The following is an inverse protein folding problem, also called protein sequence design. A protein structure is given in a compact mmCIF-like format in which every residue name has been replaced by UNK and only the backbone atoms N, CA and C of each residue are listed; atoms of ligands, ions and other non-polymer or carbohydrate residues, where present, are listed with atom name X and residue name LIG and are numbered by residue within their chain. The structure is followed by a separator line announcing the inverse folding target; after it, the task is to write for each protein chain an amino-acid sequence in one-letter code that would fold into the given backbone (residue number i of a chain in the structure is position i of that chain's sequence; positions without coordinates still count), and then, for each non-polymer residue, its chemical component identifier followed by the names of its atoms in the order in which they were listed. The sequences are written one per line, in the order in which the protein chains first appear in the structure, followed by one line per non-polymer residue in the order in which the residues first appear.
data_IF_811720594943
#
_entry.id   IF_811720594943
#
_cell.length_a   1.000
_cell.length_b   1.000
_cell.length_c   1.000
_cell.angle_alpha   90.00
_cell.angle_beta   90.00
_cell.angle_gamma   90.00
#
_symmetry.space_group_name_H-M   'P 1'
#
loop_
_entity.id
_entity.type
_entity.pdbx_description
1 polymer ?
#
# COMPACT_ATOMS: atom_id res chain seq x y z
N UNK A 1 12.25 23.77 -26.38
CA UNK A 1 13.09 23.93 -24.50
C UNK A 1 12.38 23.36 -23.73
N UNK A 2 13.48 22.41 -23.47
CA UNK A 2 13.65 21.29 -22.60
C UNK A 2 13.08 21.85 -21.35
N UNK A 3 11.53 21.27 -20.57
CA UNK A 3 11.33 21.33 -19.07
C UNK A 3 12.56 20.64 -18.10
N UNK A 4 13.16 21.92 -17.39
CA UNK A 4 14.32 21.25 -16.16
C UNK A 4 13.72 20.41 -15.45
N UNK A 5 13.52 18.87 -15.60
CA UNK A 5 13.71 17.90 -15.18
C UNK A 5 14.94 18.02 -13.78
N UNK A 6 14.34 18.31 -12.51
CA UNK A 6 14.66 18.66 -11.02
C UNK A 6 14.92 16.83 -11.12
N UNK A 7 16.68 16.75 -10.96
CA UNK A 7 17.42 15.40 -11.23
C UNK A 7 17.24 14.65 -9.42
N UNK A 8 16.11 14.55 -9.07
CA UNK A 8 16.14 13.77 -7.74
C UNK A 8 16.75 13.16 -7.55
N UNK A 9 18.08 12.85 -6.39
CA UNK A 9 19.08 11.92 -6.16
C UNK A 9 18.51 10.79 -6.39
N UNK A 10 19.00 9.61 -6.57
CA UNK A 10 18.61 8.08 -6.84
C UNK A 10 18.15 7.32 -5.62
N UNK A 11 19.44 7.41 -4.75
CA UNK A 11 19.26 7.39 -3.08
C UNK A 11 18.09 7.55 -2.42
N UNK A 12 17.41 9.09 -2.39
CA UNK A 12 16.28 9.14 -1.64
C UNK A 12 14.98 8.76 -2.63
N UNK A 13 14.26 8.02 -2.12
CA UNK A 13 13.17 7.38 -2.24
C UNK A 13 12.35 8.55 -2.16
N UNK A 14 12.09 10.00 -2.51
CA UNK A 14 11.10 11.10 -2.54
C UNK A 14 10.30 11.01 -3.85
N UNK A 15 9.17 10.29 -3.31
CA UNK A 15 7.81 9.90 -4.80
C UNK A 15 7.24 11.88 -4.93
N UNK A 16 7.10 12.36 -6.46
CA UNK A 16 6.88 13.33 -6.62
C UNK A 16 5.24 13.51 -5.58
N UNK A 17 4.89 12.79 -5.28
CA UNK A 17 3.49 12.99 -4.45
C UNK A 17 3.80 13.04 -3.37
N UNK A 18 4.80 12.85 -2.29
CA UNK A 18 5.16 12.99 -0.93
C UNK A 18 5.89 14.90 -1.25
N UNK A 19 6.48 15.05 -2.62
CA UNK A 19 6.95 16.57 -2.54
C UNK A 19 5.29 17.31 -2.74
N UNK A 20 4.30 16.85 -3.63
CA UNK A 20 3.14 17.34 -3.39
C UNK A 20 2.45 17.52 -2.11
N UNK A 21 2.46 16.73 -1.31
CA UNK A 21 2.22 16.54 0.09
C UNK A 21 3.04 17.94 0.95
N UNK A 22 4.00 17.40 0.70
CA UNK A 22 5.21 18.70 1.36
C UNK A 22 4.64 20.32 0.96
N UNK A 23 4.93 20.31 -0.34
CA UNK A 23 4.13 21.73 -0.83
C UNK A 23 2.75 21.94 -0.49
N UNK A 24 1.92 21.08 -0.70
CA UNK A 24 0.29 21.44 -0.04
C UNK A 24 0.45 21.77 1.64
N UNK A 25 1.44 21.18 2.38
CA UNK A 25 1.45 21.75 3.83
C UNK A 25 2.08 23.18 3.35
N UNK A 26 3.37 23.34 3.12
CA UNK A 26 3.85 24.66 2.66
C UNK A 26 2.53 25.77 2.27
N UNK A 27 1.93 25.15 1.14
CA UNK A 27 0.74 26.46 1.28
C UNK A 27 -0.30 26.56 1.87
N UNK A 28 -0.64 25.32 2.78
CA UNK A 28 -1.46 26.08 3.78
C UNK A 28 -0.74 26.53 5.32
N UNK A 29 0.32 26.77 4.87
CA UNK A 29 1.23 27.33 6.30
C UNK A 29 1.16 29.15 5.75
N UNK A 30 1.32 29.27 4.35
CA UNK A 30 1.54 30.35 4.00
C UNK A 30 0.73 31.26 3.72
N UNK A 31 -0.93 30.62 2.84
CA UNK A 31 -2.02 30.96 2.74
C UNK A 31 -3.15 30.02 3.28
N UNK A 32 -3.66 29.94 4.26
CA UNK A 32 -4.34 29.63 5.07
C UNK A 32 -5.83 29.24 4.77
N UNK A 33 -6.73 29.02 4.51
CA UNK A 33 -7.79 29.22 4.40
C UNK A 33 -8.92 30.07 5.90
N UNK A 34 -9.64 30.85 5.70
CA UNK A 34 -10.26 31.16 6.81
C UNK A 34 -11.59 31.17 6.32
N UNK A 35 -12.76 31.64 7.13
CA UNK A 35 -14.39 32.04 7.01
C UNK A 35 -14.83 31.46 6.24
N UNK A 36 -15.42 32.24 5.01
CA UNK A 36 -16.37 31.42 4.15
C UNK A 36 -15.87 30.10 2.99
N UNK A 37 -14.56 30.47 3.04
CA UNK A 37 -13.67 29.78 2.39
C UNK A 37 -13.29 28.25 2.85
N UNK A 38 -12.59 28.56 4.63
CA UNK A 38 -12.40 26.95 5.22
C UNK A 38 -14.33 26.29 5.00
N UNK A 39 -15.52 26.98 5.38
CA UNK A 39 -16.31 26.21 5.12
C UNK A 39 -16.61 25.48 3.83
N UNK A 40 -16.30 26.28 2.75
CA UNK A 40 -16.48 25.75 1.74
C UNK A 40 -15.25 24.41 1.29
N UNK A 41 -14.14 24.91 1.61
CA UNK A 41 -12.85 23.72 1.78
C UNK A 41 -13.06 22.67 2.80
N UNK A 42 -13.92 22.74 3.88
CA UNK A 42 -14.32 21.69 5.13
C UNK A 42 -15.84 20.64 3.96
N UNK A 43 -16.26 21.09 3.79
CA UNK A 43 -17.45 20.57 2.58
C UNK A 43 -16.60 19.69 1.56
N UNK A 44 -16.10 20.51 0.81
CA UNK A 44 -15.17 19.57 -0.40
C UNK A 44 -14.23 19.00 -0.03
N UNK A 45 -13.73 18.62 1.54
CA UNK A 45 -13.07 17.58 2.03
C UNK A 45 -13.51 16.85 2.40
N UNK A 46 -14.48 16.93 3.01
CA UNK A 46 -16.10 15.70 3.37
C UNK A 46 -16.14 15.02 2.28
N UNK A 47 -16.65 15.85 1.20
CA UNK A 47 -16.75 14.75 -0.22
C UNK A 47 -15.74 14.42 -0.67
N UNK A 48 -14.40 14.82 -0.56
CA UNK A 48 -13.27 14.14 -0.92
C UNK A 48 -13.26 12.82 -0.54
N UNK A 49 -13.30 12.64 1.59
CA UNK A 49 -12.88 11.61 2.08
C UNK A 49 -14.42 10.85 1.63
N UNK A 50 -15.61 10.87 0.88
CA UNK A 50 -16.46 9.91 0.65
C UNK A 50 -16.21 9.43 0.06
N UNK A 51 -15.21 9.81 -1.60
CA UNK A 51 -15.07 9.76 -2.82
C UNK A 51 -13.91 8.83 -2.21
N UNK A 52 -12.80 8.84 -1.44
CA UNK A 52 -11.79 8.09 -1.87
C UNK A 52 -12.05 6.77 -1.16
N UNK A 53 -13.08 6.73 0.37
CA UNK A 53 -13.32 5.15 0.79
C UNK A 53 -14.33 4.62 0.00
N UNK A 54 -15.19 5.72 -1.11
CA UNK A 54 -16.02 4.70 -1.98
C UNK A 54 -15.24 4.25 -3.25
N UNK A 55 -14.29 5.06 -3.61
CA UNK A 55 -13.02 4.07 -5.01
C UNK A 55 -12.09 2.98 -3.81
N UNK A 56 -11.90 3.41 -3.19
CA UNK A 56 -11.26 2.30 -1.93
C UNK A 56 -12.59 0.71 -2.02
N UNK A 57 -13.65 0.81 -1.44
CA UNK A 57 -14.55 -0.25 -2.11
C UNK A 57 -14.51 -0.73 -3.32
N UNK A 58 -15.14 -0.28 -4.06
CA UNK A 58 -15.17 -0.06 -5.87
C UNK A 58 -13.87 -1.04 -5.91
N UNK A 59 -12.59 -0.63 -6.25
CA UNK A 59 -11.14 -1.18 -5.99
C UNK A 59 -10.93 -2.52 -5.91
N UNK A 60 -12.09 -3.05 -4.46
CA UNK A 60 -11.52 -4.00 -3.73
C UNK A 60 -11.55 -5.49 -4.11
N UNK A 61 -10.73 -6.20 -4.50
CA UNK A 61 -11.41 -7.36 -5.13
C UNK A 61 -11.65 -8.27 -3.79
N UNK A 62 -13.31 -9.00 -3.85
CA UNK A 62 -13.56 -9.88 -3.11
C UNK A 62 -12.97 -10.94 -3.58
N UNK A 63 -12.25 -11.45 -4.65
CA UNK A 63 -12.38 -13.07 -5.44
C UNK A 63 -10.43 -13.01 -4.60
N UNK A 64 -9.29 -11.86 -4.66
CA UNK A 64 -8.34 -12.18 -4.22
C UNK A 64 -8.80 -12.16 -2.85
N UNK A 65 -9.29 -11.10 -1.83
CA UNK A 65 -10.02 -11.42 -0.66
C UNK A 65 -9.99 -13.02 -0.09
N UNK A 66 -11.11 -13.67 -0.78
CA UNK A 66 -11.25 -15.04 -0.51
C UNK A 66 -10.15 -15.81 -1.12
N UNK A 67 -9.43 -15.94 -2.15
CA UNK A 67 -8.13 -16.77 -2.24
C UNK A 67 -6.84 -16.90 -1.56
N UNK A 68 -7.37 -15.53 -0.68
CA UNK A 68 -5.72 -14.77 0.72
C UNK A 68 -6.55 -16.10 1.88
N UNK A 69 -7.76 -16.11 2.05
CA UNK A 69 -7.94 -17.21 2.87
C UNK A 69 -7.39 -18.41 3.28
N UNK A 70 -6.79 -18.92 2.35
CA UNK A 70 -5.40 -20.25 1.89
C UNK A 70 -4.63 -19.82 3.19
N UNK A 71 -3.56 -18.45 3.17
CA UNK A 71 -2.70 -18.10 4.20
C UNK A 71 -3.31 -17.63 5.21
N UNK A 72 -4.14 -17.87 5.91
CA UNK A 72 -4.78 -17.27 7.14
C UNK A 72 -3.97 -16.50 8.99
N UNK A 73 -2.91 -17.31 8.64
CA UNK A 73 -1.78 -17.78 9.67
C UNK A 73 -1.35 -16.35 10.01
N UNK A 74 -0.72 -15.98 8.15
CA UNK A 74 -0.18 -14.92 7.83
C UNK A 74 -0.96 -13.62 7.60
N UNK A 75 -2.17 -13.32 7.21
CA UNK A 75 -2.93 -12.51 7.07
C UNK A 75 -3.02 -12.03 8.85
N UNK A 76 -3.80 -13.09 9.68
CA UNK A 76 -3.77 -12.70 11.24
C UNK A 76 -2.47 -12.32 11.79
N UNK A 77 -1.41 -13.05 11.26
CA UNK A 77 0.26 -12.35 12.31
C UNK A 77 0.15 -10.69 11.73
N UNK A 78 -0.45 -10.08 10.39
CA UNK A 78 -0.07 -9.26 9.30
C UNK A 78 -1.31 -8.66 10.73
N UNK A 79 -2.33 -8.53 10.90
CA UNK A 79 -3.42 -8.14 11.61
C UNK A 79 -2.63 -7.77 13.29
N UNK A 80 -2.66 -9.13 13.56
CA UNK A 80 -2.17 -8.82 14.97
C UNK A 80 -0.38 -7.60 15.23
N UNK A 81 -0.20 -7.58 14.11
CA UNK A 81 1.52 -6.69 14.02
C UNK A 81 0.13 -5.69 14.02
N UNK A 82 -0.68 -4.88 12.93
CA UNK A 82 -1.24 -3.86 13.31
C UNK A 82 -2.14 -2.69 14.09
N UNK A 83 -3.25 -4.11 14.36
CA UNK A 83 -4.09 -3.71 15.21
C UNK A 83 -3.85 -4.09 16.52
N UNK A 84 -2.95 -4.50 17.03
CA UNK A 84 -2.89 -5.20 18.59
C UNK A 84 -1.37 -4.40 18.86
N UNK A 85 -0.14 -5.59 18.10
CA UNK A 85 1.20 -4.70 18.68
C UNK A 85 1.26 -3.41 18.49
N UNK A 86 0.89 -3.05 17.42
CA UNK A 86 1.34 -1.37 17.03
C UNK A 86 0.36 -0.29 18.02
N UNK A 87 -1.11 -0.51 18.43
CA UNK A 87 -1.58 -0.02 19.65
C UNK A 87 -0.94 -0.18 20.60
N UNK A 88 -0.47 -1.76 21.02
CA UNK A 88 -0.19 -1.86 22.44
C UNK A 88 1.24 -0.48 22.88
N UNK A 89 2.32 -0.49 21.90
CA UNK A 89 3.13 0.06 21.50
C UNK A 89 2.81 1.60 21.46
N UNK A 90 1.81 2.02 21.24
CA UNK A 90 1.15 3.35 21.42
C UNK A 90 0.67 3.63 22.71
N UNK A 91 0.05 2.56 23.43
CA UNK A 91 -0.24 2.70 24.94
C UNK A 91 0.89 3.43 25.30
N UNK A 92 1.60 2.53 25.17
CA UNK A 92 3.25 2.28 26.30
C UNK A 92 3.46 3.95 25.87
N UNK A 93 3.83 4.50 24.65
CA UNK A 93 4.27 6.15 24.53
C UNK A 93 3.78 6.89 25.29
N UNK A 94 2.26 6.74 26.51
CA UNK A 94 1.66 7.46 27.16
C UNK A 94 2.60 7.84 28.49
N UNK A 95 3.39 7.32 28.76
CA UNK A 95 4.97 7.11 29.59
C UNK A 95 5.58 8.05 29.04
N UNK A 96 6.00 8.47 28.21
CA UNK A 96 6.60 9.56 27.17
C UNK A 96 6.07 10.70 27.93
N UNK A 97 4.77 11.24 28.19
CA UNK A 97 4.50 12.58 28.53
C UNK A 97 4.75 12.73 29.55
N UNK A 98 5.00 14.28 30.22
CA UNK A 98 5.39 14.99 29.49
C UNK A 98 6.41 15.34 28.90
N UNK A 99 7.65 14.31 29.16
CA UNK A 99 8.89 14.90 29.35
C UNK A 99 9.14 14.60 27.63
N UNK A 100 8.93 13.75 26.44
CA UNK A 100 9.40 14.02 25.34
C UNK A 100 8.54 14.12 24.50
N UNK A 101 7.13 14.07 25.02
CA UNK A 101 5.67 14.51 23.72
C UNK A 101 5.23 15.07 25.01
N UNK A 102 4.40 16.07 24.02
CA UNK A 102 3.19 17.12 23.93
C UNK A 102 1.63 15.67 24.61
N UNK A 103 1.23 15.91 25.45
CA UNK A 103 -0.48 15.33 25.36
C UNK A 103 -0.95 14.91 23.60
N UNK A 104 -0.88 16.17 23.12
CA UNK A 104 -1.02 16.46 21.58
C UNK A 104 -0.89 15.45 20.81
N UNK A 105 0.55 15.72 20.83
CA UNK A 105 1.72 14.83 20.10
C UNK A 105 1.91 13.22 19.91
N UNK A 106 1.27 12.94 21.52
CA UNK A 106 0.76 11.73 22.05
C UNK A 106 -0.50 10.75 21.26
N UNK A 107 -1.27 11.72 21.52
CA UNK A 107 -2.77 11.33 20.60
C UNK A 107 -2.13 11.15 19.29
N UNK A 108 -1.58 11.79 18.21
CA UNK A 108 -1.42 11.79 17.11
C UNK A 108 -0.29 10.23 16.88
N UNK A 109 0.55 10.48 17.91
CA UNK A 109 1.32 9.11 17.89
C UNK A 109 0.72 7.52 17.91
N UNK A 110 -0.25 7.91 19.42
CA UNK A 110 -1.11 6.61 19.14
C UNK A 110 -2.16 6.31 18.08
N UNK A 111 -2.53 7.82 17.31
CA UNK A 111 -3.37 7.70 16.03
C UNK A 111 -2.28 6.68 15.41
N UNK A 112 -1.59 7.12 15.11
CA UNK A 112 -0.34 6.53 13.86
C UNK A 112 -0.16 5.27 14.16
N UNK A 113 -0.47 4.85 15.64
CA UNK A 113 -0.43 3.40 15.64
C UNK A 113 -1.72 2.45 15.59
N UNK A 114 -3.16 3.19 15.48
CA UNK A 114 -3.94 2.44 15.08
C UNK A 114 -4.57 2.40 13.38
N UNK A 115 -3.64 3.51 12.15
CA UNK A 115 -4.31 3.26 11.43
C UNK A 115 -3.80 2.08 9.91
N UNK A 116 -4.44 1.45 9.17
CA UNK A 116 -3.93 0.30 8.65
C UNK A 116 -2.37 0.27 8.04
N UNK A 117 -2.18 -1.23 7.79
CA UNK A 117 -1.32 -1.04 6.70
C UNK A 117 -1.18 -0.74 5.31
N UNK A 118 0.26 0.02 4.89
CA UNK A 118 0.17 0.28 3.50
C UNK A 118 0.22 -0.85 2.40
N UNK A 119 -0.80 -0.86 1.22
CA UNK A 119 -0.68 -1.76 0.49
C UNK A 119 0.58 -1.50 -0.83
N UNK A 120 0.79 -0.32 -1.64
CA UNK A 120 1.63 -0.12 -2.54
C UNK A 120 2.72 -0.55 -2.40
N UNK A 121 3.39 -0.10 -1.18
CA UNK A 121 4.62 0.04 -0.82
C UNK A 121 5.37 -1.06 0.15
N UNK A 122 4.19 -1.82 0.55
CA UNK A 122 4.34 -3.24 0.97
C UNK A 122 4.93 -4.33 -0.01
N UNK A 123 4.24 -4.26 -1.44
CA UNK A 123 3.94 -5.12 -2.58
C UNK A 123 5.41 -4.73 -3.18
N UNK A 124 6.14 -3.32 -3.10
CA UNK A 124 7.21 -2.88 -3.58
C UNK A 124 8.20 -3.61 -2.90
N UNK A 125 8.75 -3.40 -1.48
CA UNK A 125 9.52 -3.97 -0.83
C UNK A 125 9.46 -5.38 -0.61
N UNK A 126 8.24 -6.03 -0.40
CA UNK A 126 8.41 -7.22 -0.95
C UNK A 126 8.81 -8.43 -1.96
N UNK A 127 8.50 -7.41 -3.24
CA UNK A 127 9.00 -7.86 -4.49
C UNK A 127 10.26 -7.55 -4.41
N UNK A 128 11.50 -6.50 -4.34
CA UNK A 128 12.51 -6.43 -4.18
C UNK A 128 13.24 -7.17 -2.95
N UNK A 129 12.75 -7.71 -2.09
CA UNK A 129 13.59 -8.80 -1.34
C UNK A 129 13.38 -10.00 -1.35
N UNK A 130 12.43 -10.23 -2.71
CA UNK A 130 12.33 -11.74 -3.12
C UNK A 130 11.21 -12.54 -2.52
N UNK A 131 10.05 -11.65 -1.84
CA UNK A 131 8.99 -12.14 -0.93
C UNK A 131 8.24 -12.92 -1.23
N UNK A 132 7.14 -13.45 -0.57
CA UNK A 132 5.78 -13.79 -1.19
C UNK A 132 4.80 -12.46 -1.32
N UNK A 133 4.50 -12.15 -2.92
CA UNK A 133 4.13 -10.26 -3.09
C UNK A 133 2.91 -11.29 -3.32
N UNK A 134 2.10 -11.89 -3.83
CA UNK A 134 0.83 -12.85 -3.59
C UNK A 134 -0.01 -12.17 -1.91
N UNK A 135 0.81 -12.86 -1.48
CA UNK A 135 0.57 -13.00 0.42
C UNK A 135 0.56 -10.94 0.58
N UNK A 136 1.55 -10.39 0.61
CA UNK A 136 1.58 -8.80 0.62
C UNK A 136 0.53 -8.13 0.56
N UNK A 137 -0.20 -8.40 -1.00
CA UNK A 137 -1.40 -7.96 -1.57
C UNK A 137 -2.59 -8.16 -0.67
N UNK A 138 -2.80 -9.45 -0.56
CA UNK A 138 -3.77 -10.11 0.10
C UNK A 138 -3.27 -9.32 1.26
N UNK A 139 -2.50 -9.42 2.13
CA UNK A 139 -2.58 -8.93 3.72
C UNK A 139 -2.73 -7.08 3.86
N UNK A 140 -2.25 -6.44 3.10
CA UNK A 140 -2.37 -5.18 2.70
C UNK A 140 -4.42 -4.86 2.93
N UNK A 141 -4.74 -5.67 2.13
CA UNK A 141 -5.86 -5.23 1.06
C UNK A 141 -7.01 -5.74 2.50
N UNK A 142 -6.28 -6.86 3.37
CA UNK A 142 -7.32 -7.49 4.71
C UNK A 142 -6.79 -5.83 5.62
N UNK A 143 -5.87 -5.60 5.75
CA UNK A 143 -5.39 -4.40 6.91
C UNK A 143 -5.97 -3.27 6.24
N UNK A 144 -6.42 -3.15 5.14
CA UNK A 144 -7.00 -1.60 5.21
C UNK A 144 -8.58 -1.98 4.53
N UNK A 145 -9.18 -2.94 4.94
CA UNK A 145 -10.57 -3.22 4.94
C UNK A 145 -10.77 -3.52 6.68
N UNK A 146 -9.74 -4.25 7.49
CA UNK A 146 -10.01 -4.18 8.89
C UNK A 146 -10.06 -2.74 9.21
N UNK A 147 -8.93 -1.99 8.65
CA UNK A 147 -8.81 -0.60 9.28
C UNK A 147 -10.17 0.23 9.06
N UNK A 148 -10.97 0.23 8.00
CA UNK A 148 -11.98 0.74 8.18
C UNK A 148 -13.14 0.91 9.19
N UNK A 149 -13.01 -0.57 9.99
CA UNK A 149 -13.95 -0.50 11.08
C UNK A 149 -12.85 -0.26 12.13
N UNK A 150 -11.82 -0.99 12.45
CA UNK A 150 -10.88 -0.97 13.56
C UNK A 150 -10.70 0.08 13.92
N UNK A 151 -10.09 1.07 13.14
CA UNK A 151 -9.24 2.47 13.30
C UNK A 151 -9.96 3.33 13.97
N UNK A 152 -11.54 3.35 13.73
CA UNK A 152 -12.25 4.53 14.25
C UNK A 152 -12.73 3.99 15.57
N UNK A 153 -12.89 2.38 15.79
CA UNK A 153 -13.25 1.67 17.15
C UNK A 153 -11.67 2.08 18.06
N UNK A 154 -11.20 1.49 17.31
CA UNK A 154 -9.76 1.51 18.52
C UNK A 154 -9.39 2.91 18.57
N UNK A 155 -9.30 4.17 17.75
CA UNK A 155 -9.21 5.45 17.97
C UNK A 155 -10.86 6.13 19.40
N UNK A 156 -11.90 5.51 19.27
CA UNK A 156 -13.00 6.11 20.10
C UNK A 156 -12.27 5.39 21.48
N UNK A 157 -11.77 4.33 21.11
CA UNK A 157 -11.58 3.32 22.73
C UNK A 157 -10.15 3.62 23.66
N UNK A 158 -9.32 4.07 22.48
CA UNK A 158 -8.30 4.46 23.16
C UNK A 158 -7.84 5.79 23.28
N UNK A 159 -8.47 7.14 22.71
CA UNK A 159 -8.17 8.33 22.92
C UNK A 159 -9.20 8.43 23.03
N UNK A 160 -10.23 7.94 23.33
CA UNK A 160 -11.73 8.72 24.02
C UNK A 160 -11.72 8.61 25.46
N UNK A 161 -10.98 8.75 26.05
CA UNK A 161 -10.78 8.79 27.78
C UNK A 161 -10.12 10.02 28.54
N UNK A 162 -9.83 11.20 27.51
CA UNK A 162 -9.99 12.16 27.28
C UNK A 162 -10.75 13.50 27.45
N UNK A 163 -10.09 14.49 27.94
CA UNK A 163 -11.98 15.95 28.41
C UNK A 163 -12.29 16.09 26.73
N UNK A 164 -12.41 15.51 25.84
CA UNK A 164 -13.44 15.74 24.37
C UNK A 164 -13.86 14.16 24.08
N UNK A 165 -13.94 13.24 25.16
CA UNK A 165 -14.32 12.29 24.77
C UNK A 165 -15.17 11.72 23.77
N UNK A 166 -15.39 10.75 23.00
CA UNK A 166 -15.96 10.87 21.73
C UNK A 166 -17.20 10.00 22.06
N UNK A 167 -18.57 10.64 21.72
CA UNK A 167 -19.63 10.15 22.50
C UNK A 167 -19.83 8.68 21.26
N UNK A 168 -21.17 7.94 21.85
CA UNK A 168 -21.27 6.38 21.31
C UNK A 168 -21.90 7.31 19.36
N UNK A 169 -22.69 8.29 19.64
CA UNK A 169 -23.55 8.71 18.69
C UNK A 169 -22.11 9.78 17.56
N UNK A 170 -21.27 10.37 17.74
CA UNK A 170 -20.00 10.45 17.14
C UNK A 170 -19.65 9.41 16.53
N UNK A 171 -18.88 8.24 17.19
CA UNK A 171 -18.46 7.42 16.82
C UNK A 171 -19.41 6.70 15.52
N UNK A 172 -20.50 6.32 15.67
CA UNK A 172 -21.70 5.93 15.29
C UNK A 172 -21.59 6.52 13.33
N UNK A 173 -21.38 8.10 13.92
CA UNK A 173 -21.44 8.86 12.51
C UNK A 173 -20.25 8.75 11.66
N UNK A 174 -18.68 8.92 12.08
CA UNK A 174 -17.80 8.38 11.74
C UNK A 174 -18.22 7.50 11.45
N UNK A 175 -18.04 6.37 12.03
CA UNK A 175 -17.88 5.13 11.29
C UNK A 175 -18.66 4.92 9.93
N UNK A 176 -19.91 5.47 9.72
CA UNK A 176 -21.39 5.88 9.04
C UNK A 176 -20.62 6.24 7.81
N UNK A 177 -19.61 7.78 8.14
CA UNK A 177 -18.81 8.51 7.11
C UNK A 177 -17.98 8.06 6.33
N UNK A 178 -17.29 6.58 7.02
CA UNK A 178 -16.27 6.03 6.62
C UNK A 178 -16.51 4.62 5.81
N UNK A 179 -17.93 4.22 6.59
CA UNK A 179 -17.75 2.75 5.91
C UNK A 179 -19.46 2.74 4.70
N UNK A 180 -20.43 3.56 4.72
CA UNK A 180 -21.65 3.68 3.81
C UNK A 180 -21.19 3.98 2.55
N UNK A 181 -20.07 5.01 2.16
CA UNK A 181 -19.95 4.95 0.77
C UNK A 181 -18.94 3.96 0.55
N UNK A 182 -17.63 3.29 1.08
CA UNK A 182 -16.68 1.97 1.04
C UNK A 182 -17.60 1.04 0.62
N UNK A 183 -18.97 0.83 1.17
CA UNK A 183 -20.26 -0.32 0.98
C UNK A 183 -20.81 0.10 -0.38
N UNK A 184 -21.29 1.32 -0.43
CA UNK A 184 -21.56 1.54 -1.60
C UNK A 184 -20.57 1.52 -2.81
N UNK A 185 -19.36 1.68 -2.64
CA UNK A 185 -18.15 1.34 -3.51
C UNK A 185 -18.23 -0.05 -3.73
N UNK A 186 -18.63 -1.05 -2.85
CA UNK A 186 -18.53 -2.40 -3.13
C UNK A 186 -19.71 -2.91 -3.77
N UNK A 187 -20.56 -2.55 -3.70
CA UNK A 187 -22.22 -2.87 -4.04
C UNK A 187 -21.96 -2.69 -5.71
N UNK A 188 -21.31 -1.52 -6.15
CA UNK A 188 -21.26 -1.25 -7.44
C UNK A 188 -20.29 -1.40 -8.27
N UNK A 189 -19.26 -1.91 -8.02
CA UNK A 189 -18.18 -2.71 -8.30
C UNK A 189 -18.09 -3.37 -9.37
N UNK A 190 -19.31 -4.18 -9.35
CA UNK A 190 -19.88 -5.31 -10.45
C UNK A 190 -20.15 -4.40 -11.63
N UNK A 191 -20.53 -3.32 -11.71
CA UNK A 191 -21.12 -1.89 -12.67
C UNK A 191 -20.08 -1.06 -13.18
N UNK A 192 -18.95 -0.54 -12.50
CA UNK A 192 -17.83 0.17 -12.33
C UNK A 192 -16.96 -0.65 -12.36
N UNK A 193 -16.53 -1.71 -12.57
CA UNK A 193 -15.27 -2.67 -12.33
C UNK A 193 -14.42 -2.11 -14.04
N UNK A 194 -15.20 -2.39 -15.39
CA UNK A 194 -14.96 -1.79 -16.30
C UNK A 194 -14.62 -0.51 -16.82
N UNK A 195 -15.23 0.03 -16.03
CA UNK A 195 -14.83 2.19 -16.36
C UNK A 195 -13.66 1.78 -15.14
N UNK A 196 -13.36 1.76 -14.05
CA UNK A 196 -12.56 1.71 -13.23
C UNK A 196 -11.07 1.21 -13.74
N UNK A 197 -11.70 0.03 -14.60
CA UNK A 197 -9.86 -0.46 -14.64
C UNK A 197 -9.75 0.20 -16.47
N UNK A 198 -10.05 0.69 -16.84
CA UNK A 198 -10.11 1.84 -18.00
C UNK A 198 -9.16 2.94 -17.76
N UNK A 199 -9.99 3.89 -16.39
CA UNK A 199 -9.69 5.15 -16.04
C UNK A 199 -8.39 5.14 -14.96
N UNK A 200 -7.63 3.86 -14.85
CA UNK A 200 -7.04 3.89 -13.74
C UNK A 200 -6.14 4.85 -13.54
N UNK A 201 -5.51 5.64 -14.71
CA UNK A 201 -4.73 6.64 -14.55
C UNK A 201 -5.72 8.18 -13.65
N UNK A 202 -6.74 8.45 -14.51
CA UNK A 202 -7.14 9.30 -13.69
C UNK A 202 -7.68 9.07 -12.63
N UNK A 203 -7.79 7.99 -12.19
CA UNK A 203 -8.77 7.81 -10.68
C UNK A 203 -7.51 7.74 -9.69
N UNK A 204 -6.00 7.73 -10.06
CA UNK A 204 -4.76 7.85 -9.30
C UNK A 204 -4.60 9.04 -9.30
N UNK A 205 -5.06 10.23 -10.07
CA UNK A 205 -4.69 11.48 -9.73
C UNK A 205 -6.00 12.04 -9.15
N UNK A 206 -7.28 11.78 -9.05
CA UNK A 206 -8.34 11.87 -8.13
C UNK A 206 -8.53 11.37 -6.83
N UNK A 207 -7.68 10.43 -6.33
CA UNK A 207 -6.91 9.52 -4.84
C UNK A 207 -6.08 10.65 -4.46
N UNK A 208 -4.91 11.08 -5.24
CA UNK A 208 -4.15 12.18 -5.08
C UNK A 208 -4.41 13.55 -4.46
N UNK A 209 -5.39 14.04 -5.44
CA UNK A 209 -5.52 15.15 -5.68
C UNK A 209 -6.61 15.34 -3.88
N UNK A 210 -7.35 14.52 -3.72
CA UNK A 210 -8.76 14.54 -2.85
C UNK A 210 -7.78 14.03 -1.58
N UNK A 211 -6.84 13.21 -1.50
CA UNK A 211 -5.55 13.49 -0.07
C UNK A 211 -4.69 15.02 -0.16
N UNK A 212 -4.89 15.69 -1.23
CA UNK A 212 -3.94 16.93 -1.17
C UNK A 212 -5.21 18.03 -0.33
N UNK A 213 -6.70 18.03 -1.07
CA UNK A 213 -7.30 18.78 -0.40
C UNK A 213 -7.62 18.49 0.84
N UNK A 214 -7.57 17.35 1.74
CA UNK A 214 -7.76 16.77 3.16
C UNK A 214 -6.28 17.61 3.84
N UNK A 215 -5.38 17.17 2.94
CA UNK A 215 -4.23 18.12 3.72
C UNK A 215 -4.12 19.28 4.13
N UNK A 216 -4.63 20.16 3.09
CA UNK A 216 -4.68 21.54 2.52
C UNK A 216 -5.37 22.05 3.92
N UNK A 217 -6.64 21.46 3.57
CA UNK A 217 -7.69 21.87 4.66
C UNK A 217 -7.28 21.63 6.15
N UNK A 218 -6.99 20.38 6.71
CA UNK A 218 -6.80 19.90 8.08
C UNK A 218 -5.66 20.97 8.60
N UNK A 219 -4.36 21.15 7.48
CA UNK A 219 -3.36 21.79 8.11
C UNK A 219 -3.47 23.82 8.05
N UNK A 220 -4.53 24.34 7.24
CA UNK A 220 -5.03 25.55 7.06
C UNK A 220 -5.82 25.61 8.47
N UNK A 221 -6.81 24.78 8.90
CA UNK A 221 -7.60 24.84 10.27
C UNK A 221 -6.59 24.86 11.22
N UNK A 222 -5.16 24.15 11.43
CA UNK A 222 -4.31 23.97 12.28
C UNK A 222 -3.53 25.19 12.61
N UNK A 223 -3.66 25.74 10.94
CA UNK A 223 -2.81 27.32 11.56
C UNK A 223 -3.90 28.39 11.92
N UNK A 224 -5.10 28.61 11.35
CA UNK A 224 -5.57 29.10 11.66
C UNK A 224 -5.87 29.38 13.74
N UNK A 225 -6.15 27.88 14.21
CA UNK A 225 -6.21 27.26 15.36
C UNK A 225 -5.40 27.59 16.21
N UNK A 226 -3.67 28.06 15.69
CA UNK A 226 -2.38 28.00 16.45
C UNK A 226 -2.18 27.09 16.86
N UNK A 227 -2.42 25.91 16.35
CA UNK A 227 -2.01 24.53 17.15
C UNK A 227 -0.31 24.39 16.98
N UNK A 228 -0.11 24.87 15.94
CA UNK A 228 1.52 24.83 15.72
C UNK A 228 2.32 25.31 16.50
N UNK A 229 2.02 26.62 17.20
CA UNK A 229 2.89 26.92 18.46
C UNK A 229 3.04 26.06 19.32
N UNK A 230 2.36 24.93 19.87
CA UNK A 230 2.83 24.18 20.74
C UNK A 230 3.57 22.85 20.99
N UNK A 231 4.33 23.42 19.38
CA UNK A 231 5.15 22.42 18.57
C UNK A 231 6.72 23.06 18.71
N UNK A 232 8.00 22.73 19.66
CA UNK A 232 8.69 22.99 19.80
C UNK A 232 9.87 21.86 18.89
N UNK A 233 11.25 22.50 18.30
CA UNK A 233 11.80 21.51 17.94
C UNK A 233 12.84 20.66 18.55
N UNK A 234 12.16 20.72 20.10
CA UNK A 234 13.01 19.52 21.03
C UNK A 234 11.53 18.55 21.22
N UNK A 235 10.33 18.84 21.32
CA UNK A 235 8.98 17.69 20.73
C UNK A 235 9.60 16.90 19.78
N UNK A 236 9.56 17.61 18.48
CA UNK A 236 9.66 17.36 17.02
C UNK A 236 11.14 16.23 16.88
N UNK A 237 12.19 16.50 17.69
CA UNK A 237 13.34 15.57 18.16
C UNK A 237 12.38 14.53 18.59
N UNK A 238 11.99 14.95 19.67
CA UNK A 238 11.89 13.74 20.83
C UNK A 238 10.99 12.56 19.98
N UNK A 239 9.92 13.52 19.32
CA UNK A 239 8.21 12.61 18.24
C UNK A 239 9.55 11.72 17.39
N UNK A 240 10.87 12.25 16.40
CA UNK A 240 11.03 11.61 15.34
C UNK A 240 12.19 10.26 16.75
N UNK A 241 12.52 10.48 17.48
CA UNK A 241 13.24 9.67 18.62
C UNK A 241 12.02 8.29 18.73
N UNK A 242 10.92 8.59 19.19
CA UNK A 242 9.66 7.43 19.80
C UNK A 242 9.65 6.91 18.62
N UNK A 243 9.16 7.46 17.15
CA UNK A 243 9.16 6.82 16.15
C UNK A 243 10.10 6.02 15.20
N UNK A 244 11.37 6.20 15.60
CA UNK A 244 12.70 5.46 14.98
C UNK A 244 12.57 4.15 16.30
N UNK A 245 12.12 4.34 17.50
CA UNK A 245 12.06 3.36 18.21
C UNK A 245 10.92 1.78 17.79
N UNK A 246 9.71 3.10 17.78
CA UNK A 246 8.50 2.23 17.30
C UNK A 246 8.91 1.47 16.12
N UNK A 247 9.57 1.95 14.40
CA UNK A 247 9.85 1.52 13.41
C UNK A 247 10.81 0.18 14.01
N UNK A 248 12.03 0.11 14.49
CA UNK A 248 12.86 -0.79 14.85
C UNK A 248 12.18 -2.07 15.69
N UNK A 249 11.37 -1.43 16.83
CA UNK A 249 10.98 -2.75 17.39
C UNK A 249 9.76 -3.57 16.51
N UNK A 250 9.26 -2.87 15.68
CA UNK A 250 8.28 -3.41 14.88
C UNK A 250 8.59 -4.21 13.12
N UNK A 251 10.01 -3.28 13.38
CA UNK A 251 10.79 -4.33 12.43
C UNK A 251 11.24 -6.02 12.55
N UNK A 252 11.53 -5.86 14.10
CA UNK A 252 12.09 -6.86 14.84
C UNK A 252 11.03 -7.55 15.61
N UNK A 253 9.69 -7.13 15.50
CA UNK A 253 8.90 -8.45 16.08
C UNK A 253 8.20 -8.96 14.64
N UNK A 254 7.96 -7.93 13.84
CA UNK A 254 7.37 -8.56 12.42
C UNK A 254 8.33 -9.68 11.59
N UNK A 255 9.30 -9.38 12.12
CA UNK A 255 10.91 -10.17 11.46
C UNK A 255 11.20 -11.62 12.05
N UNK A 256 11.12 -11.47 13.69
CA UNK A 256 11.40 -12.67 14.58
C UNK A 256 10.60 -13.05 15.24
N UNK A 257 8.86 -12.75 15.50
CA UNK A 257 8.01 -12.99 15.48
C UNK A 257 7.39 -14.46 14.76
N UNK A 258 7.15 -14.18 13.45
CA UNK A 258 7.05 -15.03 12.37
C UNK A 258 8.06 -16.12 12.46
N UNK A 259 9.23 -15.63 12.26
CA UNK A 259 10.57 -16.81 12.82
C UNK A 259 10.08 -17.81 13.48
N UNK A 260 10.09 -17.68 14.83
CA UNK A 260 9.41 -18.49 15.63
C UNK A 260 8.20 -18.91 15.65
N UNK A 261 7.27 -18.81 14.60
CA UNK A 261 5.74 -19.18 14.14
C UNK A 261 6.44 -20.26 13.48
N UNK A 262 7.25 -20.24 12.63
CA UNK A 262 7.52 -21.30 11.75
C UNK A 262 7.50 -21.37 9.94
N UNK A 263 7.19 -19.56 10.01
CA UNK A 263 7.28 -19.19 8.73
C UNK A 263 8.54 -19.23 7.72
N UNK A 264 8.12 -19.41 6.39
CA UNK A 264 9.48 -19.37 5.96
C UNK A 264 9.59 -17.99 5.31
N UNK A 265 11.47 -18.05 4.58
CA UNK A 265 11.71 -16.81 4.41
C UNK A 265 11.05 -15.63 3.60
N UNK A 266 10.02 -16.21 2.82
CA UNK A 266 9.69 -15.38 1.45
C UNK A 266 8.11 -14.78 1.97
N UNK A 267 7.54 -15.87 2.89
CA UNK A 267 6.13 -15.03 4.36
C UNK A 267 6.63 -14.28 4.90
N UNK A 268 7.46 -14.40 6.11
CA UNK A 268 8.24 -13.65 7.04
C UNK A 268 8.80 -12.13 6.49
N UNK A 269 8.98 -12.27 4.95
CA UNK A 269 9.60 -11.19 3.79
C UNK A 269 8.33 -10.02 4.19
N UNK A 270 6.81 -10.72 3.47
CA UNK A 270 5.97 -10.36 3.53
C UNK A 270 5.09 -9.92 4.55
N UNK A 271 5.24 -10.71 6.01
CA UNK A 271 4.21 -9.98 6.72
C UNK A 271 5.55 -8.87 7.24
N UNK A 272 6.89 -8.99 7.47
CA UNK A 272 7.85 -7.78 7.84
C UNK A 272 7.12 -6.65 6.89
N UNK A 273 7.23 -6.58 5.78
CA UNK A 273 6.83 -5.33 5.21
C UNK A 273 5.04 -5.12 5.29
N UNK A 274 4.35 -6.09 5.55
CA UNK A 274 2.92 -5.70 5.54
C UNK A 274 2.39 -5.42 7.03
N UNK A 275 3.36 -6.05 8.23
CA UNK A 275 3.07 -5.53 9.35
C UNK A 275 3.95 -4.20 10.34
N UNK A 276 4.95 -3.86 9.38
CA UNK A 276 5.42 -2.49 10.17
C UNK A 276 5.20 -1.67 9.38
N UNK A 277 4.35 -1.28 8.68
CA UNK A 277 3.95 -0.06 8.02
C UNK A 277 2.88 0.53 8.20
N UNK A 278 2.71 1.49 8.04
CA UNK A 278 1.31 2.36 8.45
C UNK A 278 0.88 3.21 7.37
N UNK A 279 -0.16 3.80 7.05
CA UNK A 279 -0.59 3.97 5.35
C UNK A 279 -1.07 5.51 5.79
N UNK A 280 0.09 6.20 5.43
CA UNK A 280 -0.64 7.85 5.43
C UNK A 280 -1.97 7.83 4.18
N UNK A 281 -2.20 7.04 2.60
CA UNK A 281 -2.79 7.45 2.17
C UNK A 281 -4.27 7.61 3.04
N UNK A 282 -4.57 5.99 3.98
CA UNK A 282 -6.06 5.84 4.82
C UNK A 282 -5.99 6.55 5.92
N UNK A 283 -4.71 6.96 6.65
CA UNK A 283 -5.00 7.38 7.81
C UNK A 283 -5.57 9.06 7.67
N UNK A 284 -4.65 9.92 6.54
CA UNK A 284 -4.92 11.30 6.48
C UNK A 284 -6.63 11.59 6.47
N UNK A 285 -7.29 11.11 5.44
CA UNK A 285 -8.33 11.16 5.59
C UNK A 285 -9.19 10.54 6.99
N UNK A 286 -9.11 9.88 7.43
CA UNK A 286 -9.65 9.22 8.56
C UNK A 286 -9.16 9.78 10.11
N UNK A 287 -8.13 11.18 9.95
CA UNK A 287 -7.46 11.70 10.53
C UNK A 287 -8.58 12.98 11.00
N UNK A 288 -8.95 13.80 9.64
CA UNK A 288 -9.56 14.60 9.21
C UNK A 288 -11.03 14.60 9.96
N UNK A 289 -11.96 13.48 9.58
CA UNK A 289 -13.12 13.03 9.85
C UNK A 289 -12.66 12.58 12.13
N UNK A 290 -12.09 12.18 12.39
CA UNK A 290 -11.49 12.05 14.17
C UNK A 290 -11.52 12.91 14.72
N UNK A 291 -10.34 14.11 14.32
CA UNK A 291 -9.85 15.22 15.03
C UNK A 291 -10.33 16.19 14.66
N UNK A 292 -11.09 16.55 13.43
CA UNK A 292 -11.58 18.12 12.49
C UNK A 292 -10.07 18.87 12.75
N UNK A 293 -10.38 20.17 13.41
CA UNK A 293 -9.54 21.54 13.63
C UNK A 293 -8.04 20.88 13.94
N UNK A 294 -8.04 20.02 14.55
CA UNK A 294 -6.47 19.49 15.57
C UNK A 294 -6.34 18.19 14.34
N UNK A 295 -6.82 17.67 12.97
CA UNK A 295 -6.53 17.02 12.37
C UNK A 295 -4.93 16.89 12.40
N UNK A 296 -4.32 18.01 11.98
CA UNK A 296 -3.13 18.68 11.45
C UNK A 296 -1.89 17.98 12.44
N UNK A 297 -2.46 18.02 13.66
CA UNK A 297 -1.25 17.81 14.63
C UNK A 297 -1.50 16.29 14.67
N UNK A 298 -2.21 15.69 14.71
CA UNK A 298 -2.64 14.39 14.66
C UNK A 298 -2.35 13.79 13.72
N UNK A 299 -1.98 14.10 12.61
CA UNK A 299 -1.21 13.87 11.22
C UNK A 299 0.03 13.93 11.10
N UNK A 300 0.78 14.65 11.82
CA UNK A 300 2.09 14.97 11.87
C UNK A 300 3.28 13.60 12.10
N UNK A 301 3.00 13.29 13.31
CA UNK A 301 3.47 11.67 13.38
C UNK A 301 3.21 10.83 12.19
N UNK A 302 2.28 10.43 11.88
CA UNK A 302 1.96 9.35 10.41
C UNK A 302 2.60 10.29 9.45
N UNK A 303 2.69 11.10 8.97
CA UNK A 303 3.92 11.75 8.06
C UNK A 303 5.10 11.39 7.94
N UNK A 304 5.59 11.33 9.53
CA UNK A 304 7.24 11.43 10.00
C UNK A 304 7.79 10.17 9.43
N UNK A 305 6.76 9.18 10.27
CA UNK A 305 6.70 7.73 10.32
C UNK A 305 6.66 7.20 9.11
N UNK A 306 5.83 7.70 8.09
CA UNK A 306 5.84 7.47 6.84
C UNK A 306 7.08 7.44 6.32
N UNK A 307 7.37 8.43 6.18
CA UNK A 307 8.73 9.14 5.65
C UNK A 307 10.34 8.15 6.06
N UNK A 308 10.01 8.41 7.29
CA UNK A 308 11.50 7.21 8.01
C UNK A 308 10.97 5.41 7.19
N UNK A 309 9.56 5.12 7.84
CA UNK A 309 9.06 3.86 7.16
C UNK A 309 9.97 3.57 6.08
N UNK A 310 9.85 4.16 4.91
CA UNK A 310 9.75 4.14 3.35
C UNK A 310 10.99 4.12 3.58
N UNK A 311 12.15 5.05 3.53
CA UNK A 311 13.34 5.08 3.77
C UNK A 311 14.26 3.83 3.67
N UNK A 312 13.87 3.32 5.49
CA UNK A 312 14.22 2.07 6.49
C UNK A 312 14.27 0.97 5.67
N UNK A 313 12.79 1.21 5.02
CA UNK A 313 12.24 -0.48 4.33
C UNK A 313 13.03 -0.56 2.69
N UNK A 314 13.36 0.64 2.01
CA UNK A 314 14.05 0.70 0.93
C UNK A 314 15.47 -0.21 1.42
N UNK A 315 16.08 0.13 2.25
CA UNK A 315 17.57 -0.34 2.88
C UNK A 315 17.34 -1.77 3.12
N UNK A 316 16.42 -1.87 3.94
CA UNK A 316 16.17 -3.50 4.43
C UNK A 316 16.45 -4.39 3.00
N UNK A 317 15.42 -4.19 2.02
CA UNK A 317 14.82 -4.79 0.74
C UNK A 317 16.17 -4.76 -0.17
N UNK A 318 16.64 -3.68 -0.45
CA UNK A 318 17.94 -3.94 -1.22
C UNK A 318 18.63 -4.96 -0.37
N UNK A 319 18.89 -4.83 0.97
CA UNK A 319 20.22 -5.80 1.55
C UNK A 319 19.81 -6.90 1.15
N UNK A 320 18.44 -7.34 1.64
CA UNK A 320 17.38 -9.00 1.39
C UNK A 320 17.59 -9.10 -0.06
N UNK A 321 17.32 -8.71 -1.18
CA UNK A 321 17.30 -8.66 -2.54
C UNK A 321 19.13 -9.47 -2.75
N UNK A 322 20.02 -9.14 -1.98
CA UNK A 322 21.14 -9.76 -2.10
C UNK A 322 21.43 -10.94 -1.51
N UNK A 323 21.16 -11.46 -0.63
CA UNK A 323 21.23 -12.92 0.24
C UNK A 323 20.79 -14.03 -0.85
N UNK A 324 21.00 -14.94 -0.31
CA UNK A 324 21.16 -15.91 -1.22
C UNK A 324 20.34 -16.77 -0.72
N UNK A 325 18.94 -17.41 -2.12
CA UNK A 325 17.80 -18.08 -1.33
C UNK A 325 18.46 -19.22 -0.48
N UNK A 326 17.73 -19.93 -0.32
CA UNK A 326 17.74 -21.44 0.25
C UNK A 326 17.46 -21.85 -0.76
N UNK A 327 18.69 -23.06 -0.65
CA UNK A 327 18.55 -24.26 -1.88
C UNK A 327 17.38 -24.86 -1.36
N UNK A 328 16.36 -25.19 -2.67
CA UNK A 328 15.57 -26.02 -2.40
C UNK A 328 15.63 -27.40 -2.10
N UNK A 329 15.15 -28.08 -0.78
CA UNK A 329 15.39 -29.53 -0.75
C UNK A 329 14.94 -30.25 -1.81
N UNK A 330 16.07 -30.96 -2.62
CA UNK A 330 15.82 -31.83 -3.72
C UNK A 330 16.36 -31.30 -5.40
N UNK A 331 17.43 -30.26 -5.17
CA UNK A 331 18.21 -30.21 -6.45
C UNK A 331 19.40 -30.44 -5.83
N UNK A 332 19.65 -31.22 -5.58
CA UNK A 332 20.69 -31.83 -5.07
C UNK A 332 20.72 -32.97 -5.67
N UNK A 333 21.96 -33.70 -6.80
CA UNK A 333 22.32 -34.46 -7.04
C UNK A 333 21.37 -35.46 -8.38
N UNK A 334 20.74 -34.45 -9.86
CA UNK A 334 21.07 -35.41 -10.86
C UNK A 334 22.12 -35.13 -11.54
N UNK A 335 22.98 -35.41 -11.52
CA UNK A 335 24.20 -35.25 -12.21
C UNK A 335 25.82 -35.77 -11.56
N UNK A 336 25.88 -37.02 -11.49
CA UNK A 336 26.90 -38.14 -11.31
C UNK A 336 26.60 -39.31 -11.33
N UNK A 337 26.02 -39.90 -11.95
CA UNK A 337 26.01 -41.79 -12.04
C UNK A 337 26.11 -41.69 -13.82
N UNK A 338 27.18 -42.12 -13.91
CA UNK A 338 27.14 -42.70 -15.84
C UNK A 338 28.29 -42.79 -16.42
N UNK A 339 29.44 -42.36 -15.92
CA UNK A 339 30.99 -43.28 -16.72
C UNK A 339 30.64 -44.30 -17.12
N UNK A 340 29.88 -44.71 -18.37
CA UNK A 340 30.57 -46.00 -18.89
C UNK A 340 31.91 -46.34 -19.06
N UNK A 341 32.28 -47.10 -18.74
CA UNK A 341 34.04 -47.35 -19.10
C UNK A 341 33.78 -47.87 -20.59
N UNK A 342 34.47 -47.05 -21.49
CA UNK A 342 34.71 -47.52 -22.85
C UNK A 342 35.67 -49.16 -22.63
N UNK A 343 35.36 -50.45 -22.69
CA UNK A 343 35.86 -50.98 -23.52
C UNK A 343 36.60 -51.38 -24.30
N UNK A 344 38.34 -50.99 -25.10
CA UNK A 344 38.59 -51.29 -26.08
C UNK A 344 38.32 -53.22 -27.12
N UNK A 345 38.29 -53.11 -28.43
CA UNK A 345 38.78 -53.74 -29.05
C UNK A 345 37.39 -54.99 -29.93
N UNK A 346 37.12 -54.52 -31.26
CA UNK A 346 37.88 -55.61 -32.47
C UNK A 346 37.07 -55.17 -33.40
N UNK A 347 38.12 -55.38 -34.48
CA UNK A 347 37.83 -54.93 -35.99
C UNK A 347 36.70 -56.23 -36.27
N UNK A 348 35.94 -55.74 -37.33
CA UNK A 348 35.54 -56.27 -38.70
C UNK A 348 34.65 -55.46 -39.91
N UNK A 349 34.96 -55.28 -40.56
CA UNK A 349 34.39 -55.03 -42.02
C UNK A 349 34.19 -56.38 -42.74
N UNK A 350 33.38 -56.20 -44.01
CA UNK A 350 32.20 -55.80 -44.31
C UNK A 350 31.36 -56.27 -44.88
N UNK A 351 30.47 -55.85 -45.77
CA UNK A 351 29.99 -56.41 -46.43
C UNK A 351 28.15 -55.99 -47.09
N UNK A 352 28.12 -54.91 -47.76
CA UNK A 352 27.55 -54.74 -49.27
C UNK A 352 25.96 -55.25 -49.25
N UNK A 353 25.33 -54.29 -50.07
CA UNK A 353 24.12 -54.54 -51.01
C UNK A 353 22.81 -54.11 -50.63
N UNK A 354 22.03 -53.13 -50.77
CA UNK A 354 21.17 -52.94 -52.95
C UNK A 354 19.79 -52.83 -52.08
N UNK A 355 19.64 -51.34 -52.55
CA UNK A 355 18.56 -51.17 -53.69
C UNK A 355 16.91 -51.09 -52.68
N UNK A 356 16.01 -50.13 -52.67
CA UNK A 356 15.39 -50.00 -53.69
C UNK A 356 14.59 -48.53 -52.87
N UNK A 357 14.29 -47.62 -53.93
CA UNK A 357 13.30 -46.64 -53.98
C UNK A 357 12.52 -46.95 -55.47
N UNK A 358 10.93 -46.88 -55.22
CA UNK A 358 10.49 -45.41 -55.70
C UNK A 358 9.89 -44.61 -55.06
N UNK A 359 9.78 -43.45 -55.29
CA UNK A 359 9.18 -42.47 -55.99
C UNK A 359 7.49 -42.38 -55.94
N UNK A 360 6.94 -41.08 -55.76
CA UNK A 360 5.48 -40.61 -56.25
C UNK A 360 5.04 -39.95 -55.78
N UNK A 361 4.80 -38.66 -56.21
CA UNK A 361 4.00 -37.63 -56.90
C UNK A 361 3.07 -37.14 -55.85
N UNK A 362 3.72 -35.64 -55.68
CA UNK A 362 2.90 -34.52 -56.77
C UNK A 362 1.26 -33.93 -56.05
N UNK A 363 1.27 -32.60 -55.66
CA UNK A 363 0.49 -31.82 -56.19
C UNK A 363 -0.81 -31.48 -55.94
N UNK A 364 -1.20 -30.72 -55.13
CA UNK A 364 -1.86 -29.08 -56.20
C UNK A 364 -2.27 -28.01 -55.32
N UNK A 365 -1.95 -26.97 -55.27
CA UNK A 365 -2.85 -25.81 -54.70
C UNK A 365 -3.38 -25.61 -56.06
N UNK A 366 -4.44 -24.95 -55.13
CA UNK A 366 -4.65 -23.30 -56.47
C UNK A 366 -4.90 -22.23 -55.50
N UNK A 367 -5.18 -21.23 -55.11
CA UNK A 367 -4.96 -20.12 -56.06
C UNK A 367 -7.16 -19.62 -55.76
N UNK A 368 -7.12 -18.27 -55.39
CA UNK A 368 -7.82 -17.63 -55.22
C UNK A 368 -8.56 -17.23 -56.49
N UNK A 369 -9.86 -16.36 -56.48
CA UNK A 369 -9.85 -14.61 -56.84
C UNK A 369 -10.42 -14.35 -56.48
N UNK A 370 -10.07 -13.15 -56.19
CA UNK A 370 -10.59 -11.26 -55.91
C UNK A 370 -11.63 -11.06 -57.05
N UNK A 371 -12.42 -9.77 -56.57
CA UNK A 371 -13.15 -8.82 -57.02
C UNK A 371 -14.42 -8.99 -56.70
N UNK A 372 -15.03 -7.92 -57.26
CA UNK A 372 -15.32 -6.37 -57.07
C UNK A 372 -17.28 -6.16 -56.93
N UNK A 373 -17.15 -5.33 -57.12
CA UNK A 373 -18.46 -3.98 -57.14
C UNK A 373 -19.39 -4.12 -56.05
N UNK A 374 -19.56 -2.58 -55.64
CA UNK A 374 -20.31 -1.44 -56.05
C UNK A 374 -21.37 -1.28 -55.84
N UNK A 375 -21.91 -0.19 -55.25
CA UNK A 375 -22.97 0.46 -55.18
C UNK A 375 -24.12 0.08 -54.39
N UNK A 376 -24.99 0.71 -53.68
CA UNK A 376 -25.83 1.79 -53.72
C UNK A 376 -26.07 2.30 -52.52
N UNK A 377 -26.43 3.87 -52.14
CA UNK A 377 -27.03 4.93 -51.46
C UNK A 377 -28.21 4.69 -52.49
N UNK A 378 -29.23 5.28 -51.21
CA UNK A 378 -29.75 6.63 -51.18
C UNK A 378 -30.01 6.56 -49.51
N UNK A 379 -30.12 7.91 -48.53
CA UNK A 379 -31.11 8.97 -47.98
C UNK A 379 -32.35 8.75 -47.87
N UNK A 380 -32.51 9.85 -46.82
CA UNK A 380 -34.04 10.74 -46.42
C UNK A 380 -34.43 9.78 -45.90
N UNK A 381 -34.71 10.31 -44.66
CA UNK A 381 -35.32 11.40 -43.87
C UNK A 381 -36.66 11.47 -42.74
N UNK A 382 -36.13 11.55 -41.41
CA UNK A 382 -36.93 12.54 -40.60
C UNK A 382 -36.18 12.60 -39.05
#
# INVERSE_FOLDING_TARGET
MSRPTLKVPSWLPIDAYILAIIGTVVLAVLLPVSGTGAEVAGGASTGAVALLFFLYGARLSTRETLDGLKHWRLHLTVLACTFAVFPLLGLASRGLVPYLLTPQLQEGFLFLCLVPSTIQSSIAFTSIARGNVPAAICAGSFSSLAGILLTPLLAALLLGGGAGGFSADSLVQIVLQLLVPFLAGQLLRRRLGGFLGRHRTLLGYVDRGSILLVVYTAFSEGMVAGVWHQVTPLRLGGLLVAEAVLLALMLLVSWYGPKRMGFGRADRTAIQFAGSKKSLAAGLPMASVLFGAHASLAVLPLMLFHQMQLMVCAVIAKQRSREPLPEEPGSGTRGAAGEVPHGRDRAAEPAARTADAPAGRTADAPAGPSADASADLPAEGR
#
